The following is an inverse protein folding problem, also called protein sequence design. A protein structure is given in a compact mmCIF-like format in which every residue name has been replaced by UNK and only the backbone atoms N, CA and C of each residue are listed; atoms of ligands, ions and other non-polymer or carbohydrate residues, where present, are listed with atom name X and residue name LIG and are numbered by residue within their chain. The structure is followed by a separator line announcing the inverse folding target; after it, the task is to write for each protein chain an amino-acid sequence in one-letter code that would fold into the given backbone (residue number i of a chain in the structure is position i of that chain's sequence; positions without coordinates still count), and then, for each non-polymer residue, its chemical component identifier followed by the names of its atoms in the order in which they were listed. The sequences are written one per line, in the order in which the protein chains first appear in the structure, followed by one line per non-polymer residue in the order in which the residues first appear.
data_IF_939194009850
#
_entry.id   IF_939194009850
#
_cell.length_a   1.000
_cell.length_b   1.000
_cell.length_c   1.000
_cell.angle_alpha   90.00
_cell.angle_beta   90.00
_cell.angle_gamma   90.00
#
_symmetry.space_group_name_H-M   'P 1'
#
loop_
_entity.id
_entity.type
_entity.pdbx_description
1 polymer ?
#
# COMPACT_ATOMS: atom_id res chain seq x y z
N UNK A 1 4.58 6.75 -20.84
CA UNK A 1 4.19 8.38 -21.08
C UNK A 1 5.11 8.74 -20.46
N UNK A 2 5.92 9.81 -20.34
CA UNK A 2 6.89 10.48 -20.08
C UNK A 2 6.38 11.58 -18.84
N UNK A 3 6.69 11.79 -17.56
CA UNK A 3 5.61 12.66 -16.98
C UNK A 3 5.48 14.14 -17.33
N UNK A 4 6.34 14.32 -18.11
CA UNK A 4 6.49 15.57 -18.77
C UNK A 4 5.43 15.71 -20.13
N UNK A 5 4.76 14.79 -20.57
CA UNK A 5 3.36 14.93 -21.46
C UNK A 5 2.29 14.88 -20.65
N UNK A 6 2.14 14.39 -19.30
CA UNK A 6 0.99 14.67 -18.50
C UNK A 6 0.38 16.10 -18.53
N UNK A 7 -0.79 16.21 -18.61
CA UNK A 7 -1.23 17.71 -18.81
C UNK A 7 -1.88 18.37 -17.23
N UNK A 8 -0.75 17.56 -16.23
CA UNK A 8 -1.21 17.39 -14.76
C UNK A 8 -0.07 18.69 -14.87
N UNK A 9 -0.07 19.87 -13.94
CA UNK A 9 0.55 20.82 -13.06
C UNK A 9 1.48 19.88 -11.78
N UNK A 10 0.73 18.78 -10.65
CA UNK A 10 1.10 18.23 -9.74
C UNK A 10 1.13 16.81 -9.59
N UNK A 11 1.65 15.94 -8.87
CA UNK A 11 1.34 14.80 -8.21
C UNK A 11 0.96 14.32 -7.14
N UNK A 12 -0.24 13.73 -6.63
CA UNK A 12 -1.02 12.98 -5.97
C UNK A 12 -0.49 11.96 -5.70
N UNK A 13 0.41 11.24 -4.50
CA UNK A 13 0.22 10.02 -4.20
C UNK A 13 0.00 9.50 -3.24
N UNK A 14 -1.25 8.55 -3.13
CA UNK A 14 -2.01 7.93 -1.89
C UNK A 14 -0.98 6.91 -1.76
N UNK A 15 -0.54 7.17 -0.48
CA UNK A 15 0.80 6.02 0.30
C UNK A 15 -0.20 4.73 1.21
N UNK A 16 -0.28 4.03 0.86
CA UNK A 16 -0.97 2.18 1.00
C UNK A 16 0.45 2.01 2.12
N UNK A 17 0.25 1.09 3.25
CA UNK A 17 1.14 0.57 3.99
C UNK A 17 1.46 -0.47 3.40
N UNK A 18 2.65 -0.60 3.20
CA UNK A 18 3.20 -1.95 3.33
C UNK A 18 3.34 -2.06 1.52
N UNK A 19 3.07 -0.96 0.63
CA UNK A 19 3.75 -1.46 -0.69
C UNK A 19 4.83 -1.17 -1.13
N UNK A 20 5.43 -0.38 -0.69
CA UNK A 20 6.69 0.33 -0.96
C UNK A 20 6.97 1.20 -1.14
N UNK A 21 5.75 2.27 -0.55
CA UNK A 21 6.12 3.51 -1.08
C UNK A 21 7.37 4.89 -0.02
N UNK A 22 7.38 4.00 0.80
CA UNK A 22 8.92 4.73 0.90
C UNK A 22 10.26 5.27 -0.02
N UNK A 23 9.74 4.20 -1.15
CA UNK A 23 10.79 4.49 -2.25
C UNK A 23 10.52 5.44 -2.92
N UNK A 24 8.95 5.38 -3.23
CA UNK A 24 8.35 6.73 -4.01
C UNK A 24 8.38 7.65 -3.39
N UNK A 25 8.74 8.14 -2.17
CA UNK A 25 8.89 9.15 -1.63
C UNK A 25 10.03 9.74 -1.78
N UNK A 26 11.30 9.05 -1.38
CA UNK A 26 12.43 9.12 -1.70
C UNK A 26 12.80 9.89 -3.29
N UNK A 27 12.16 8.92 -4.31
CA UNK A 27 12.10 9.06 -5.45
C UNK A 27 11.68 10.75 -5.93
N UNK A 28 10.80 11.17 -5.21
CA UNK A 28 9.58 12.06 -5.74
C UNK A 28 10.47 13.49 -5.32
N UNK A 29 11.21 13.42 -4.01
CA UNK A 29 11.48 14.00 -3.31
C UNK A 29 12.61 14.51 -4.32
N UNK A 30 13.52 13.50 -4.83
CA UNK A 30 14.76 13.51 -5.56
C UNK A 30 14.68 14.73 -6.84
N UNK A 31 12.97 14.38 -7.06
CA UNK A 31 12.75 15.03 -8.75
C UNK A 31 12.43 16.44 -8.17
N UNK A 32 11.92 16.39 -7.18
CA UNK A 32 11.44 17.88 -7.02
C UNK A 32 9.92 18.13 -7.52
N UNK A 33 9.04 17.02 -7.24
CA UNK A 33 7.76 17.22 -8.06
C UNK A 33 7.09 17.41 -6.99
N UNK A 34 6.26 18.82 -7.17
CA UNK A 34 5.25 19.45 -6.43
C UNK A 34 4.25 18.03 -6.23
N UNK A 35 4.54 17.32 -4.56
CA UNK A 35 3.39 15.97 -4.55
C UNK A 35 2.63 16.49 -3.47
N UNK A 36 1.13 16.22 -3.64
CA UNK A 36 0.34 16.13 -2.29
C UNK A 36 0.19 14.74 -1.75
N UNK A 37 0.73 14.77 -0.27
CA UNK A 37 0.76 13.59 0.67
C UNK A 37 1.97 13.67 1.40
N UNK A 38 1.76 14.64 1.83
CA UNK A 38 3.53 15.88 3.32
C UNK A 38 3.04 16.27 4.03
N UNK A 39 3.06 14.73 5.28
CA UNK A 39 3.15 15.73 6.52
C UNK A 39 4.32 14.99 6.94
N UNK A 40 5.03 15.57 7.68
CA UNK A 40 6.89 15.25 8.41
C UNK A 40 6.32 14.11 8.98
N UNK A 41 5.26 13.16 9.46
CA UNK A 41 4.84 11.90 9.75
C UNK A 41 4.71 10.94 8.61
N UNK A 42 4.91 10.56 7.76
CA UNK A 42 4.66 9.43 6.83
C UNK A 42 3.21 9.06 6.56
N UNK A 43 2.16 10.19 6.55
CA UNK A 43 1.03 9.61 6.65
C UNK A 43 0.70 9.38 5.50
N UNK A 44 -0.64 7.55 6.20
CA UNK A 44 -1.28 7.13 5.46
C UNK A 44 -2.44 7.59 4.88
N UNK A 45 -2.77 8.37 4.48
CA UNK A 45 -4.08 9.24 4.43
C UNK A 45 -4.98 8.98 3.15
N UNK A 46 -6.25 8.29 3.54
CA UNK A 46 -6.78 7.66 2.24
C UNK A 46 -7.15 9.20 1.07
N UNK A 47 -7.50 8.87 -0.06
CA UNK A 47 -7.32 9.50 -1.04
C UNK A 47 -8.73 10.65 -0.30
N UNK A 48 -10.11 10.04 0.32
CA UNK A 48 -10.53 11.06 0.07
C UNK A 48 -10.24 12.74 1.46
N UNK A 49 -9.29 11.59 2.28
CA UNK A 49 -8.92 12.81 3.19
C UNK A 49 -8.01 13.69 2.13
N UNK A 50 -6.97 13.64 1.29
CA UNK A 50 -6.28 14.74 0.64
C UNK A 50 -7.00 15.18 -0.63
N UNK A 51 -7.93 14.60 -0.65
CA UNK A 51 -9.17 15.30 -1.83
C UNK A 51 -9.61 16.82 -0.70
N UNK A 52 -10.07 15.96 0.27
CA UNK A 52 -10.98 16.70 1.27
C UNK A 52 -10.06 18.11 1.94
N UNK A 53 -8.59 18.06 1.98
CA UNK A 53 -7.59 19.27 2.07
C UNK A 53 -6.72 20.22 1.23
N UNK A 54 -7.16 19.26 0.18
CA UNK A 54 -6.87 19.90 -1.13
C UNK A 54 -6.96 19.65 -2.29
N UNK A 55 -6.52 20.74 -2.72
CA UNK A 55 -7.55 20.85 -4.38
C UNK A 55 -6.68 20.13 -5.52
N UNK A 56 -7.14 18.34 -5.79
CA UNK A 56 -6.62 18.19 -6.30
C UNK A 56 -6.94 17.49 -8.27
N UNK A 57 -8.01 18.38 -8.29
CA UNK A 57 -8.78 18.18 -9.98
C UNK A 57 -7.73 18.07 -10.82
N UNK A 58 -6.56 18.45 -10.93
CA UNK A 58 -5.54 18.95 -11.69
C UNK A 58 -4.64 18.09 -11.38
N UNK A 59 -4.43 17.20 -10.43
CA UNK A 59 -3.35 16.35 -9.80
C UNK A 59 -3.04 14.70 -10.78
N UNK A 60 -2.23 14.51 -11.23
CA UNK A 60 -2.02 12.82 -11.34
C UNK A 60 -1.91 11.72 -10.27
N UNK A 61 -2.89 11.35 -9.72
CA UNK A 61 -3.80 10.73 -8.25
C UNK A 61 -2.96 9.11 -8.41
N UNK A 62 -2.30 8.71 -8.28
CA UNK A 62 -1.91 7.49 -8.14
C UNK A 62 -1.35 7.00 -6.86
N UNK A 63 -1.47 5.65 -7.11
CA UNK A 63 -0.69 4.10 -5.71
C UNK A 63 -0.41 3.52 -6.17
N UNK A 64 0.54 2.36 -5.56
CA UNK A 64 0.93 1.31 -5.31
C UNK A 64 0.08 0.50 -4.27
N UNK A 65 -0.10 -0.53 -5.26
CA UNK A 65 -0.80 -1.88 -4.19
C UNK A 65 -0.09 -3.38 -4.56
N UNK A 66 -0.17 -4.36 -3.72
CA UNK A 66 0.18 -5.22 -3.51
C UNK A 66 -0.33 -6.59 -3.25
N UNK A 67 -0.10 -7.86 -4.32
CA UNK A 67 -0.56 -8.46 -3.23
C UNK A 67 -1.26 -8.60 -1.74
N UNK A 68 -2.68 -9.26 -1.90
CA UNK A 68 -2.81 -8.96 -0.16
C UNK A 68 -2.21 -10.08 0.37
N UNK A 69 -1.85 -10.93 0.48
CA UNK A 69 -1.17 -12.22 0.57
C UNK A 69 0.30 -11.50 1.29
N UNK A 70 0.91 -10.91 0.45
CA UNK A 70 2.25 -10.65 0.55
C UNK A 70 2.17 -9.76 1.31
N UNK A 71 1.21 -8.00 1.29
CA UNK A 71 1.08 -7.32 2.12
C UNK A 71 0.61 -8.06 3.60
N UNK A 72 -0.25 -8.46 3.66
CA UNK A 72 -0.88 -8.92 4.98
C UNK A 72 0.37 -9.86 5.95
N UNK A 73 1.32 -10.28 5.18
CA UNK A 73 2.30 -11.10 5.66
C UNK A 73 3.43 -10.18 6.14
N UNK A 74 3.52 -8.91 5.28
CA UNK A 74 4.45 -7.82 5.71
C UNK A 74 4.14 -7.00 6.75
N UNK A 75 3.09 -6.56 6.57
CA UNK A 75 2.08 -5.94 8.26
C UNK A 75 2.55 -7.02 9.43
N UNK A 76 2.16 -8.33 9.30
CA UNK A 76 2.49 -8.77 10.50
C UNK A 76 3.97 -9.04 10.83
N UNK A 77 4.77 -8.98 9.94
CA UNK A 77 6.70 -9.16 10.11
C UNK A 77 6.80 -7.18 11.02
N UNK A 78 6.27 -6.63 10.66
CA UNK A 78 6.32 -5.24 10.99
C UNK A 78 5.34 -4.98 12.72
N UNK A 79 4.39 -5.55 12.24
CA UNK A 79 3.53 -5.51 13.74
C UNK A 79 4.22 -6.27 15.03
N UNK A 80 5.05 -7.27 14.69
CA UNK A 80 5.81 -7.79 15.61
C UNK A 80 7.25 -7.69 16.11
N UNK A 81 7.78 -6.63 15.13
CA UNK A 81 8.88 -5.61 14.90
C UNK A 81 8.78 -4.70 15.70
N UNK A 82 7.70 -3.57 15.97
CA UNK A 82 7.53 -2.54 16.47
C UNK A 82 6.55 -2.04 18.08
N UNK A 83 6.23 -4.00 17.87
CA UNK A 83 5.51 -3.94 19.34
C UNK A 83 6.58 -5.03 20.20
N UNK A 84 7.77 -5.49 19.34
CA UNK A 84 8.74 -6.51 20.27
C UNK A 84 8.02 -7.80 20.46
N UNK A 85 7.21 -8.13 19.96
CA UNK A 85 6.46 -9.18 20.39
C UNK A 85 6.67 -10.48 18.78
N UNK A 86 6.37 -11.83 19.44
CA UNK A 86 6.24 -13.00 18.90
C UNK A 86 5.14 -13.48 18.65
N UNK A 87 4.17 -13.11 18.10
CA UNK A 87 2.68 -13.51 17.71
C UNK A 87 3.29 -14.17 16.21
N UNK A 88 1.95 -15.50 16.21
CA UNK A 88 2.34 -16.55 14.87
C UNK A 88 1.50 -15.38 13.71
N UNK A 89 1.56 -15.49 12.66
CA UNK A 89 1.12 -14.94 11.63
C UNK A 89 -1.02 -14.89 11.44
N UNK A 90 -1.09 -16.13 12.20
CA UNK A 90 -2.67 -16.82 12.07
C UNK A 90 -3.23 -15.82 13.62
N UNK A 91 -2.62 -15.94 14.95
CA UNK A 91 -3.06 -14.88 15.75
C UNK A 91 -3.26 -13.39 15.10
N UNK A 92 -2.01 -12.94 14.55
CA UNK A 92 -2.25 -11.27 13.70
C UNK A 92 -3.39 -11.58 13.28
N UNK A 93 -3.57 -11.92 12.29
CA UNK A 93 -4.69 -12.43 11.18
C UNK A 93 -6.03 -12.20 12.02
N UNK A 94 -6.46 -13.06 13.02
CA UNK A 94 -7.57 -12.95 14.58
C UNK A 94 -7.49 -11.62 14.90
N UNK A 95 -6.13 -10.85 15.20
CA UNK A 95 -6.36 -9.68 15.95
C UNK A 95 -7.06 -8.77 14.90
N UNK A 96 -6.44 -8.98 13.64
CA UNK A 96 -7.35 -7.69 12.14
C UNK A 96 -9.03 -8.40 12.54
N UNK A 97 -9.06 -9.29 12.62
CA UNK A 97 -10.50 -10.08 12.55
C UNK A 97 -11.10 -9.27 13.40
N UNK A 98 -10.87 -9.39 14.69
CA UNK A 98 -11.82 -8.75 15.80
C UNK A 98 -11.50 -7.78 16.01
N UNK A 99 -11.16 -6.40 14.71
CA UNK A 99 -11.02 -5.36 14.96
C UNK A 99 -10.07 -4.47 16.38
N UNK A 100 -8.91 -5.33 16.43
CA UNK A 100 -8.15 -4.76 17.61
C UNK A 100 -7.17 -3.70 16.75
N UNK A 101 -7.46 -2.63 17.52
CA UNK A 101 -6.44 -1.24 17.32
C UNK A 101 -5.23 -1.45 17.96
N UNK A 102 -4.51 -1.16 17.62
CA UNK A 102 -2.91 -1.46 17.98
C UNK A 102 -2.30 0.39 17.81
N UNK A 103 -1.78 0.61 18.88
CA UNK A 103 -1.64 2.32 18.80
C UNK A 103 -0.89 2.88 18.23
N UNK A 104 0.77 1.84 17.66
CA UNK A 104 1.11 1.67 16.73
C UNK A 104 1.02 1.17 15.02
N UNK A 105 0.07 1.07 14.98
CA UNK A 105 -0.53 0.07 14.00
C UNK A 105 -1.98 -0.06 13.58
N UNK A 106 -2.63 1.53 14.06
CA UNK A 106 -4.10 1.26 13.22
C UNK A 106 -4.40 0.99 11.83
N UNK A 107 -3.29 1.52 10.97
CA UNK A 107 -3.70 1.10 9.45
C UNK A 107 -3.45 0.26 8.94
N UNK A 108 -2.92 -0.91 9.81
CA UNK A 108 -3.35 -2.74 9.23
C UNK A 108 -4.90 -2.84 9.25
N UNK A 109 -5.82 -2.55 9.70
CA UNK A 109 -6.97 -2.48 9.39
C UNK A 109 -7.75 -2.39 8.43
N UNK A 110 -6.99 -1.80 7.80
CA UNK A 110 -7.71 -1.15 6.48
C UNK A 110 -7.17 -1.81 5.24
N UNK A 111 -8.06 -1.80 4.21
CA UNK A 111 -7.78 -2.94 2.67
C UNK A 111 -7.56 -1.59 1.85
N UNK A 112 -6.40 -1.98 0.93
CA UNK A 112 -5.97 -1.24 -0.21
C UNK A 112 -6.96 -0.15 -0.77
N UNK A 113 -7.83 -0.99 -0.93
CA UNK A 113 -9.67 0.01 -1.72
C UNK A 113 -9.66 1.03 -0.82
N UNK A 114 -9.98 0.62 0.78
CA UNK A 114 -10.37 2.13 1.66
C UNK A 114 -9.26 2.97 1.01
N UNK A 115 -7.88 3.47 0.87
CA UNK A 115 -7.03 4.05 0.63
C UNK A 115 -7.60 4.75 -0.42
N UNK A 116 -8.03 4.38 -1.19
CA UNK A 116 -8.05 4.48 -3.00
C UNK A 116 -9.75 5.23 -3.02
N UNK A 117 -9.97 5.08 -2.46
CA UNK A 117 -11.56 5.43 -2.27
C UNK A 117 -11.62 7.42 -2.43
N UNK A 118 -12.30 8.37 -3.65
CA UNK A 118 -12.64 9.32 -3.23
C UNK A 118 -13.54 9.89 -2.31
N UNK A 119 -14.26 11.11 -2.25
CA UNK A 119 -15.02 11.78 -1.39
C UNK A 119 -16.63 11.24 -2.06
N UNK A 120 -17.14 10.50 -2.81
CA UNK A 120 -17.91 10.01 -3.74
C UNK A 120 -18.32 8.37 -3.29
N UNK A 121 -17.16 8.05 -2.45
CA UNK A 121 -16.73 6.41 -2.36
C UNK A 121 -16.06 6.04 -3.82
N UNK A 122 -15.81 6.34 -4.43
CA UNK A 122 -15.67 5.62 -5.77
C UNK A 122 -13.52 5.58 -5.91
N UNK A 123 -13.72 4.29 -6.20
CA UNK A 123 -11.76 4.51 -6.77
C UNK A 123 -11.79 6.20 -7.27
N UNK A 124 -10.82 6.78 -6.75
CA UNK A 124 -10.67 8.36 -7.21
C UNK A 124 -9.26 8.35 -8.34
N UNK A 125 -8.81 7.44 -8.21
CA UNK A 125 -7.11 7.06 -8.81
C UNK A 125 -7.20 7.54 -10.13
N UNK A 126 -5.92 8.41 -10.82
CA UNK A 126 -5.85 8.32 -12.38
C UNK A 126 -4.82 6.76 -12.65
N UNK A 127 -4.15 6.31 -11.64
CA UNK A 127 -3.01 5.37 -12.01
C UNK A 127 -3.11 4.45 -10.66
N UNK A 128 -3.01 3.26 -11.16
CA UNK A 128 -2.52 2.16 -9.84
C UNK A 128 -1.13 1.37 -10.46
N UNK A 129 -0.24 1.01 -10.04
CA UNK A 129 0.86 0.19 -10.28
C UNK A 129 0.32 -0.65 -8.99
N UNK A 130 1.26 -1.53 -9.65
CA UNK A 130 1.22 -3.16 -8.65
C UNK A 130 2.38 -2.91 -8.41
N UNK A 131 3.26 -3.32 -6.73
CA UNK A 131 4.37 -3.41 -6.38
C UNK A 131 5.53 -4.89 -6.97
N UNK A 132 4.66 -5.63 -7.28
CA UNK A 132 5.27 -6.82 -8.29
C UNK A 132 5.70 -6.23 -9.76
N UNK A 133 5.69 -4.89 -9.95
CA UNK A 133 5.55 -4.40 -11.73
C UNK A 133 6.41 -3.07 -11.11
N UNK A 134 7.08 -2.42 -10.07
CA UNK A 134 7.61 -1.28 -9.99
C UNK A 134 7.89 -0.69 -11.09
N UNK A 135 8.71 -1.59 -12.18
CA UNK A 135 9.44 -0.88 -13.50
C UNK A 135 8.27 -0.37 -14.39
N UNK A 136 6.87 -0.29 -14.36
CA UNK A 136 6.25 0.23 -15.24
C UNK A 136 6.02 1.37 -14.38
N UNK A 137 6.14 1.79 -12.88
CA UNK A 137 6.03 2.77 -12.57
C UNK A 137 7.10 3.71 -12.62
N UNK A 138 8.26 3.63 -12.51
CA UNK A 138 9.88 4.19 -12.90
C UNK A 138 9.56 4.59 -14.47
N UNK A 139 9.11 3.34 -14.89
CA UNK A 139 9.17 3.87 -16.43
C UNK A 139 8.47 5.12 -16.72
N UNK A 140 7.26 4.84 -16.32
CA UNK A 140 5.56 5.89 -16.79
C UNK A 140 6.42 7.48 -16.40
N UNK A 141 7.12 7.41 -14.86
CA UNK A 141 6.65 8.34 -14.10
C UNK A 141 8.54 9.17 -14.35
N UNK A 142 9.61 8.64 -14.65
CA UNK A 142 11.08 8.91 -14.78
C UNK A 142 11.30 8.46 -13.89
N UNK A 143 11.09 8.30 -12.92
CA UNK A 143 11.86 8.12 -11.42
C UNK A 143 12.53 6.76 -11.68
N UNK A 144 13.52 6.75 -10.89
CA UNK A 144 14.42 5.92 -10.22
C UNK A 144 14.60 4.91 -8.62
N UNK A 145 14.01 4.27 -8.62
CA UNK A 145 12.94 4.13 -6.86
C UNK A 145 14.16 3.35 -6.30
N UNK A 146 14.85 3.80 -4.73
CA UNK A 146 15.96 3.25 -4.46
C UNK A 146 15.36 2.46 -3.40
N UNK A 147 16.35 1.37 -3.59
CA UNK A 147 16.12 -0.14 -2.73
C UNK A 147 15.72 0.27 -0.70
N UNK A 148 14.87 1.34 -0.41
CA UNK A 148 14.54 1.39 0.63
C UNK A 148 13.70 0.54 1.70
N UNK A 149 14.17 0.24 2.86
CA UNK A 149 13.42 -0.87 3.87
C UNK A 149 13.12 -2.51 3.03
N UNK A 150 14.51 -2.86 2.50
CA UNK A 150 14.26 -4.41 1.85
C UNK A 150 13.88 -5.24 3.48
N UNK A 151 13.01 -6.22 3.74
CA UNK A 151 12.71 -6.66 5.01
C UNK A 151 13.58 -7.94 4.71
N UNK A 152 14.17 -8.32 5.94
CA UNK A 152 15.28 -9.19 5.58
C UNK A 152 14.61 -10.52 5.50
N UNK A 153 13.31 -11.09 5.65
CA UNK A 153 12.41 -12.27 4.98
C UNK A 153 12.77 -13.23 3.78
N UNK A 154 13.30 -14.31 4.23
CA UNK A 154 13.07 -15.02 3.11
C UNK A 154 11.73 -15.63 2.21
N UNK A 155 11.34 -15.57 1.05
CA UNK A 155 10.45 -15.71 0.84
C UNK A 155 10.06 -17.69 1.29
N UNK A 156 10.75 -18.27 1.86
CA UNK A 156 10.73 -19.79 2.43
C UNK A 156 9.81 -19.56 3.48
N UNK A 157 10.36 -18.89 4.56
CA UNK A 157 9.48 -18.52 5.95
C UNK A 157 7.89 -17.73 5.61
N UNK A 158 8.16 -16.84 4.47
CA UNK A 158 6.29 -16.69 4.34
C UNK A 158 5.55 -17.69 3.92
N UNK A 159 5.96 -18.66 3.42
CA UNK A 159 4.90 -19.69 2.26
C UNK A 159 4.66 -20.56 4.01
N UNK A 160 5.80 -20.58 4.80
CA UNK A 160 5.52 -21.90 5.74
C UNK A 160 4.19 -21.37 7.14
N UNK A 161 4.18 -20.38 7.14
CA UNK A 161 3.20 -19.35 7.82
C UNK A 161 1.75 -19.62 7.38
N UNK A 162 1.51 -19.46 6.10
CA UNK A 162 0.31 -19.42 5.56
C UNK A 162 -0.11 -20.85 5.26
N UNK A 163 -0.65 -21.38 6.84
CA UNK A 163 -1.47 -22.72 6.53
C UNK A 163 -3.13 -21.88 6.01
N UNK A 164 -3.77 -23.55 5.66
CA UNK A 164 -5.29 -23.21 5.17
C UNK A 164 -6.54 -22.09 5.71
N UNK A 165 -6.33 -22.24 6.86
CA UNK A 165 -7.06 -21.00 7.62
C UNK A 165 -6.37 -19.81 7.52
N UNK A 166 -5.55 -19.23 7.61
CA UNK A 166 -4.51 -18.39 7.47
C UNK A 166 -4.89 -18.11 5.78
N UNK A 167 -4.66 -18.60 4.59
CA UNK A 167 -5.11 -18.17 3.45
C UNK A 167 -6.85 -17.57 3.19
N UNK A 168 -7.68 -18.47 3.93
CA UNK A 168 -8.99 -18.13 4.30
C UNK A 168 -9.20 -16.60 5.20
N UNK A 169 -8.67 -16.84 5.61
CA UNK A 169 -8.64 -15.18 6.35
C UNK A 169 -8.21 -14.24 6.06
N UNK A 170 -7.00 -14.06 5.34
CA UNK A 170 -6.85 -13.15 3.56
C UNK A 170 -7.71 -12.85 2.50
N UNK A 171 -8.43 -13.99 2.61
CA UNK A 171 -9.17 -13.80 1.65
C UNK A 171 -10.29 -12.94 2.38
N UNK A 172 -11.30 -13.31 2.82
CA UNK A 172 -12.41 -12.61 3.79
C UNK A 172 -11.53 -10.95 4.14
N UNK A 173 -11.06 -11.07 4.92
CA UNK A 173 -11.26 -9.60 5.42
C UNK A 173 -9.61 -8.64 3.94
N UNK A 174 -9.32 -9.07 3.18
CA UNK A 174 -8.98 -8.09 1.93
C UNK A 174 -9.79 -8.57 0.47
N UNK A 175 -11.06 -8.81 0.74
CA UNK A 175 -11.87 -9.33 -0.48
C UNK A 175 -11.71 -8.58 -1.19
N UNK A 176 -11.82 -6.98 -0.89
CA UNK A 176 -12.01 -5.71 -1.86
C UNK A 176 -10.89 -5.41 -2.66
N UNK A 177 -9.71 -5.72 -1.99
CA UNK A 177 -8.65 -5.68 -2.82
C UNK A 177 -8.43 -6.77 -3.66
N UNK A 178 -8.55 -8.33 -4.17
CA UNK A 178 -8.45 -9.08 -4.99
C UNK A 178 -9.54 -8.24 -5.84
N UNK A 179 -10.67 -7.86 -5.66
CA UNK A 179 -11.44 -7.41 -6.59
C UNK A 179 -11.02 -6.58 -7.37
N UNK A 180 -10.74 -5.22 -6.27
CA UNK A 180 -10.64 -4.29 -6.95
C UNK A 180 -9.48 -4.01 -8.13
N UNK A 181 -8.43 -4.75 -7.57
CA UNK A 181 -7.14 -4.85 -7.97
C UNK A 181 -6.57 -5.54 -8.98
N UNK A 182 -7.58 -7.05 -9.19
CA UNK A 182 -7.54 -8.11 -10.08
C UNK A 182 -6.29 -8.26 -9.70
N UNK A 183 -5.93 -8.73 -8.45
CA UNK A 183 -4.96 -10.12 -7.88
C UNK A 183 -6.21 -11.26 -7.53
N UNK A 184 -5.76 -12.51 -8.32
CA UNK A 184 -5.51 -13.97 -8.17
C UNK A 184 -5.79 -13.87 -6.68
N UNK A 185 -7.26 -15.08 -6.67
CA UNK A 185 -7.88 -15.57 -4.97
C UNK A 185 -6.77 -16.80 -4.81
N UNK A 186 -6.37 -17.49 -6.09
CA UNK A 186 -5.51 -18.57 -5.58
C UNK A 186 -4.08 -17.82 -4.76
N UNK A 187 -3.59 -19.03 -3.77
CA UNK A 187 -2.41 -18.47 -3.09
C UNK A 187 -1.32 -18.06 -3.78
N UNK A 188 -0.45 -17.47 -4.33
CA UNK A 188 0.72 -17.43 -4.70
C UNK A 188 1.39 -15.70 -4.08
N UNK A 189 3.20 -16.01 -3.86
CA UNK A 189 3.41 -15.09 -3.51
C UNK A 189 4.83 -14.47 -4.29
#
# INVERSE_FOLDING_TARGET
MNVNNLHYDDVAFVHIPKTGGQSVFVALNDKHLNYHNYTEYANHDPLFVLERENDLRRCFKFTIVRNPYSRAYSHYRHFNRINSTSHTFLEFLYFIKQGRVFDKTPMMLYTQTFFCLNLSGDLGLTRVYKYEKLYELEKELGLTLPHVNRGDYVRDDTINDYCEEAKHLVLDLFSSDFRSFGYSTSFSL
#
